data_IF_678321299651
#
_entry.id   IF_678321299651
#
_cell.length_a   1.000
_cell.length_b   1.000
_cell.length_c   1.000
_cell.angle_alpha   90.00
_cell.angle_beta   90.00
_cell.angle_gamma   90.00
#
_symmetry.space_group_name_H-M   'P 1'
#
loop_
_entity.id
_entity.type
_entity.pdbx_description
1 polymer ?
#
# COMPACT_ATOMS: atom_id res chain seq x y z
N UNK A 1 -63.37 49.80 15.14
CA UNK A 1 -63.25 48.82 15.74
C UNK A 1 -62.17 47.80 15.91
N UNK A 2 -61.33 47.85 16.94
CA UNK A 2 -59.96 47.55 17.18
C UNK A 2 -59.56 46.53 16.45
N UNK A 3 -58.18 46.64 15.61
CA UNK A 3 -57.66 45.47 14.88
C UNK A 3 -56.07 45.58 16.02
N UNK A 4 -56.19 44.37 16.32
CA UNK A 4 -55.26 43.80 17.59
C UNK A 4 -54.28 42.84 16.17
N UNK A 5 -53.07 43.52 15.72
CA UNK A 5 -51.89 42.88 15.50
C UNK A 5 -50.66 42.03 16.29
N UNK A 6 -51.05 41.17 16.66
CA UNK A 6 -50.29 40.23 17.08
C UNK A 6 -49.00 39.88 16.08
N UNK A 7 -47.60 40.33 16.43
CA UNK A 7 -46.47 40.19 16.40
C UNK A 7 -45.59 38.94 16.98
N UNK A 8 -45.87 37.86 16.00
CA UNK A 8 -44.71 36.97 16.28
C UNK A 8 -43.27 37.19 16.29
N UNK A 9 -42.38 37.47 17.48
CA UNK A 9 -41.34 37.26 17.00
C UNK A 9 -40.27 35.30 17.14
N UNK A 10 -39.84 35.85 16.22
CA UNK A 10 -39.20 34.70 15.43
C UNK A 10 -38.07 34.50 16.49
N UNK A 11 -37.88 33.29 17.24
CA UNK A 11 -36.56 33.24 17.98
C UNK A 11 -36.24 32.49 17.51
N UNK A 12 -34.75 32.56 17.07
CA UNK A 12 -33.87 31.76 16.11
C UNK A 12 -33.33 30.78 17.06
N UNK A 13 -33.86 29.64 16.73
CA UNK A 13 -33.60 28.30 17.03
C UNK A 13 -32.14 28.29 16.45
N UNK A 14 -30.97 28.33 17.19
CA UNK A 14 -29.58 28.08 16.57
C UNK A 14 -29.41 26.73 16.61
N UNK A 15 -29.66 26.49 15.07
CA UNK A 15 -29.31 24.99 14.98
C UNK A 15 -27.75 24.03 14.89
N UNK A 16 -27.77 23.43 16.33
CA UNK A 16 -26.80 23.25 17.10
C UNK A 16 -26.50 21.78 15.94
N UNK A 17 -24.98 21.86 15.21
CA UNK A 17 -24.75 21.01 14.07
C UNK A 17 -24.26 19.88 15.18
N UNK A 18 -24.17 18.78 14.89
CA UNK A 18 -24.47 17.59 15.64
C UNK A 18 -22.71 17.11 15.19
N UNK A 19 -22.38 17.11 13.79
CA UNK A 19 -21.39 16.69 13.47
C UNK A 19 -20.29 17.40 13.97
N UNK A 20 -20.28 18.63 14.20
CA UNK A 20 -18.82 19.75 15.16
C UNK A 20 -18.96 19.03 16.28
N UNK A 21 -19.94 18.80 17.18
CA UNK A 21 -20.03 18.17 18.38
C UNK A 21 -19.62 16.93 18.45
N UNK A 22 -19.66 15.84 17.54
CA UNK A 22 -18.97 14.78 17.56
C UNK A 22 -17.72 14.71 17.54
N UNK A 23 -16.90 15.77 16.14
CA UNK A 23 -15.51 15.48 15.97
C UNK A 23 -14.76 16.38 16.85
N UNK A 24 -15.51 17.46 17.99
CA UNK A 24 -14.83 17.69 19.29
C UNK A 24 -14.75 16.87 20.71
N UNK A 25 -15.41 15.89 20.21
CA UNK A 25 -15.51 14.76 21.55
C UNK A 25 -14.46 14.00 21.04
N UNK A 26 -14.34 13.35 19.53
CA UNK A 26 -13.59 12.56 19.39
C UNK A 26 -11.95 13.00 19.82
N UNK A 27 -11.80 13.98 19.25
CA UNK A 27 -10.68 14.71 19.17
C UNK A 27 -10.25 14.85 21.15
N UNK A 28 -10.96 14.74 22.06
CA UNK A 28 -10.51 14.72 23.47
C UNK A 28 -10.57 13.29 24.13
N UNK A 29 -11.16 12.60 23.35
CA UNK A 29 -10.54 10.90 23.56
C UNK A 29 -9.00 10.08 23.30
N UNK A 30 -9.03 10.79 22.37
CA UNK A 30 -7.43 10.80 21.37
C UNK A 30 -6.17 11.21 22.31
N UNK A 31 -6.10 12.11 23.12
CA UNK A 31 -5.22 12.52 23.76
C UNK A 31 -5.34 11.73 25.35
N UNK A 32 -5.83 10.74 25.58
CA UNK A 32 -5.83 9.81 27.09
C UNK A 32 -5.55 8.77 26.64
N UNK A 33 -4.69 8.19 25.56
CA UNK A 33 -4.05 6.74 25.63
C UNK A 33 -2.89 6.52 25.43
N UNK A 34 -1.71 7.97 25.56
CA UNK A 34 -0.61 7.57 24.92
C UNK A 34 0.11 7.43 26.35
N UNK A 35 -0.04 7.19 27.88
CA UNK A 35 0.38 7.52 28.79
C UNK A 35 0.45 6.17 29.79
N UNK A 36 0.19 4.62 29.00
CA UNK A 36 0.23 3.21 29.42
C UNK A 36 0.16 2.25 29.25
N UNK A 37 1.17 2.03 28.29
CA UNK A 37 1.48 0.95 27.61
C UNK A 37 3.03 0.58 27.61
N UNK A 38 4.03 0.20 28.65
CA UNK A 38 4.93 -0.32 28.92
C UNK A 38 5.07 -2.23 29.26
N UNK A 39 5.38 -2.59 27.52
CA UNK A 39 5.25 -3.78 27.94
C UNK A 39 4.28 -4.75 27.10
N UNK A 40 4.69 -4.57 25.81
CA UNK A 40 4.02 -5.79 24.86
C UNK A 40 5.04 -6.56 24.27
N UNK A 41 5.58 -7.79 24.32
CA UNK A 41 6.70 -8.36 23.61
C UNK A 41 6.78 -8.16 22.37
N UNK A 42 7.99 -7.49 21.50
CA UNK A 42 8.15 -7.39 20.36
C UNK A 42 7.86 -9.01 18.90
N UNK A 43 6.33 -8.93 18.99
CA UNK A 43 6.32 -9.72 17.52
C UNK A 43 7.59 -9.54 16.63
N UNK A 44 8.71 -10.64 15.97
CA UNK A 44 9.52 -9.64 15.28
C UNK A 44 8.27 -9.31 13.94
N UNK A 45 8.12 -8.28 13.96
CA UNK A 45 6.92 -7.48 12.83
C UNK A 45 8.37 -7.55 11.70
N UNK A 46 8.87 -7.88 10.20
CA UNK A 46 9.14 -7.91 9.15
C UNK A 46 8.39 -6.67 9.01
N UNK A 47 9.33 -5.42 8.32
CA UNK A 47 8.51 -4.17 8.72
C UNK A 47 7.69 -3.94 6.82
N UNK A 48 6.28 -3.93 7.06
CA UNK A 48 5.73 -3.72 5.86
C UNK A 48 5.95 -1.67 6.08
N UNK A 49 6.39 -1.39 5.02
CA UNK A 49 6.72 0.17 4.99
C UNK A 49 6.24 0.54 3.76
N UNK A 50 5.16 1.49 3.48
CA UNK A 50 4.54 2.69 2.47
C UNK A 50 5.82 3.48 2.48
N UNK A 51 6.17 3.62 1.29
CA UNK A 51 7.09 4.69 1.24
C UNK A 51 6.77 5.13 0.14
N UNK A 52 6.87 6.11 -0.14
CA UNK A 52 6.92 6.74 -1.39
C UNK A 52 8.10 7.11 -2.09
N UNK A 53 8.29 6.74 -3.53
CA UNK A 53 9.57 6.83 -4.37
C UNK A 53 10.36 8.39 -4.52
N UNK A 54 11.74 7.52 -3.53
CA UNK A 54 12.53 9.33 -3.01
C UNK A 54 12.83 10.12 -4.40
N UNK A 55 12.93 9.74 -5.64
CA UNK A 55 12.77 10.74 -6.25
C UNK A 55 12.13 9.68 -8.05
N UNK A 56 11.64 10.74 -8.60
CA UNK A 56 10.85 10.30 -10.09
C UNK A 56 11.80 11.06 -11.38
N UNK A 57 12.63 10.74 -11.78
CA UNK A 57 12.42 11.05 -13.43
C UNK A 57 11.81 10.46 -14.12
N UNK A 58 10.62 11.10 -14.79
CA UNK A 58 10.15 10.60 -15.93
C UNK A 58 9.31 8.91 -15.28
N UNK A 59 9.67 7.90 -16.05
CA UNK A 59 9.28 6.50 -15.78
C UNK A 59 10.05 5.73 -14.87
N UNK A 60 11.49 6.74 -14.34
CA UNK A 60 12.43 5.95 -13.77
C UNK A 60 11.90 6.24 -12.15
N UNK A 61 11.69 5.43 -11.28
CA UNK A 61 11.43 5.88 -9.55
C UNK A 61 12.65 4.68 -9.45
N UNK A 62 12.70 5.93 -7.96
CA UNK A 62 14.32 5.25 -6.96
C UNK A 62 13.56 4.77 -5.60
N UNK A 63 14.19 3.89 -5.36
CA UNK A 63 13.43 3.05 -3.88
C UNK A 63 14.98 2.95 -3.18
N UNK A 64 14.70 2.89 -2.01
CA UNK A 64 15.90 2.93 -1.08
C UNK A 64 15.74 0.93 -1.27
N UNK A 65 16.80 0.27 -1.15
CA UNK A 65 17.14 -1.04 -0.88
C UNK A 65 16.68 -1.35 0.49
N UNK A 66 15.26 -2.21 0.94
CA UNK A 66 15.15 -2.56 2.56
C UNK A 66 16.13 -3.06 2.99
N UNK A 67 16.37 -2.90 4.50
CA UNK A 67 17.34 -3.52 5.05
C UNK A 67 17.50 -5.02 5.31
N UNK A 68 16.30 -5.51 5.52
CA UNK A 68 15.71 -6.88 5.77
C UNK A 68 15.05 -7.28 4.74
N UNK A 69 15.15 -8.77 4.66
CA UNK A 69 13.72 -9.07 3.89
C UNK A 69 12.55 -8.40 3.84
N UNK A 70 11.81 -8.57 3.32
CA UNK A 70 10.34 -7.59 3.93
C UNK A 70 10.04 -7.11 2.20
N UNK A 71 8.95 -6.08 2.60
CA UNK A 71 7.63 -5.41 1.09
C UNK A 71 7.20 -4.39 1.28
N UNK A 72 7.81 -3.28 0.82
CA UNK A 72 7.46 -2.66 0.40
C UNK A 72 6.56 -2.21 -0.87
N UNK A 73 5.30 -1.18 -0.32
CA UNK A 73 4.57 -0.82 -0.93
C UNK A 73 4.07 0.29 -1.35
N UNK A 74 4.57 0.41 -2.81
CA UNK A 74 4.21 2.42 -2.98
C UNK A 74 2.97 2.31 -4.04
N UNK A 75 1.53 2.90 -3.38
CA UNK A 75 0.33 2.41 -3.55
C UNK A 75 0.10 4.02 -4.80
N UNK A 76 1.13 5.39 -4.78
CA UNK A 76 0.96 6.10 -5.98
C UNK A 76 1.02 5.69 -7.22
N UNK A 77 2.28 4.97 -7.29
CA UNK A 77 3.09 4.52 -8.41
C UNK A 77 2.70 2.85 -8.94
N UNK A 78 2.04 2.66 -8.34
CA UNK A 78 1.86 0.98 -8.69
C UNK A 78 2.61 0.22 -8.67
N UNK A 79 3.76 0.44 -7.24
CA UNK A 79 5.16 -0.81 -7.40
C UNK A 79 5.15 -1.30 -6.07
N UNK A 80 5.51 -2.63 -5.74
CA UNK A 80 5.73 -3.37 -4.74
C UNK A 80 7.25 -3.51 -5.09
N UNK A 81 7.99 -3.02 -3.72
CA UNK A 81 9.49 -3.44 -4.17
C UNK A 81 9.37 -4.77 -3.09
N UNK A 82 10.50 -6.26 -3.10
CA UNK A 82 10.41 -6.96 -2.32
C UNK A 82 11.74 -7.28 -2.35
N UNK A 83 12.68 -6.94 -0.67
CA UNK A 83 13.72 -7.95 -0.71
C UNK A 83 13.57 -9.40 -0.08
N UNK A 84 14.32 -10.14 -0.80
CA UNK A 84 13.43 -11.72 -0.46
C UNK A 84 15.32 -12.47 -0.31
N UNK A 85 15.48 -13.45 0.32
CA UNK A 85 16.67 -14.65 0.10
C UNK A 85 17.83 -13.53 -1.00
N UNK A 86 18.26 -12.17 0.00
CA UNK A 86 19.52 -11.56 -0.76
C UNK A 86 19.28 -11.21 -2.24
N UNK A 87 17.70 -11.34 -2.69
CA UNK A 87 17.59 -10.84 -4.21
C UNK A 87 16.57 -9.07 -3.92
N UNK A 88 16.58 -8.47 -4.26
CA UNK A 88 15.45 -7.18 -4.81
C UNK A 88 14.29 -7.40 -5.98
N UNK A 89 13.33 -6.94 -6.03
CA UNK A 89 12.55 -7.37 -7.05
C UNK A 89 11.41 -6.19 -7.19
N UNK A 90 10.86 -5.80 -8.32
CA UNK A 90 9.96 -5.11 -8.27
C UNK A 90 8.42 -5.37 -9.21
N UNK A 91 7.61 -5.53 -8.42
CA UNK A 91 6.14 -5.91 -9.20
C UNK A 91 5.08 -5.02 -9.08
N UNK A 92 4.55 -5.31 -10.66
CA UNK A 92 3.03 -4.23 -10.39
C UNK A 92 2.01 -4.74 -9.32
N UNK A 93 2.00 -3.64 -8.77
CA UNK A 93 0.82 -3.75 -7.72
C UNK A 93 -0.50 -4.42 -8.05
N UNK A 94 -0.72 -4.44 -9.50
CA UNK A 94 -1.94 -5.11 -10.20
C UNK A 94 -1.75 -6.71 -10.34
N UNK A 95 -2.89 -7.59 -9.72
CA UNK A 95 -3.06 -8.74 -10.58
C UNK A 95 -2.68 -8.97 -11.51
N UNK A 96 -2.40 -9.95 -12.37
CA UNK A 96 -2.74 -10.52 -13.70
C UNK A 96 -4.12 -10.69 -14.10
N UNK A 97 -4.49 -11.53 -13.63
CA UNK A 97 -5.86 -11.96 -13.86
C UNK A 97 -6.89 -10.66 -14.34
N UNK A 98 -7.17 -9.73 -13.46
CA UNK A 98 -8.00 -8.38 -13.84
C UNK A 98 -7.88 -7.36 -12.90
N UNK A 99 -6.00 -7.00 -13.05
CA UNK A 99 -5.80 -5.70 -12.48
C UNK A 99 -6.11 -5.52 -11.23
N UNK A 100 -6.92 -6.33 -10.50
CA UNK A 100 -6.83 -6.34 -8.67
C UNK A 100 -5.89 -5.84 -8.33
N UNK A 101 -5.59 -5.20 -6.74
CA UNK A 101 -4.53 -4.94 -6.16
C UNK A 101 -4.38 -6.03 -4.98
N UNK A 102 -2.92 -6.68 -5.44
CA UNK A 102 -2.60 -7.37 -4.67
C UNK A 102 -2.30 -7.24 -3.08
N UNK A 103 -2.46 -8.05 -2.24
CA UNK A 103 -1.89 -7.80 -0.80
C UNK A 103 -0.87 -8.45 -0.23
N UNK A 104 0.27 -7.90 0.48
CA UNK A 104 0.94 -8.72 1.24
C UNK A 104 0.37 -9.55 2.28
N UNK A 105 0.61 -10.69 2.52
CA UNK A 105 -0.42 -11.45 4.04
C UNK A 105 1.13 -11.71 4.67
N UNK A 106 1.60 -11.42 6.22
CA UNK A 106 2.55 -11.46 6.15
C UNK A 106 2.85 -12.78 7.09
N UNK A 107 1.54 -13.02 7.73
CA UNK A 107 1.05 -14.85 8.10
C UNK A 107 2.06 -15.68 6.98
N UNK A 108 1.62 -15.53 6.14
CA UNK A 108 1.74 -16.61 5.28
C UNK A 108 3.18 -16.82 3.91
N UNK A 109 3.51 -15.48 4.80
CA UNK A 109 4.78 -14.87 3.43
C UNK A 109 4.34 -15.14 2.30
N UNK A 110 2.79 -14.40 1.37
CA UNK A 110 2.68 -14.94 0.47
C UNK A 110 2.04 -13.31 0.00
N UNK A 111 1.76 -12.87 -1.25
CA UNK A 111 0.84 -12.29 -1.77
C UNK A 111 -0.66 -12.81 -2.23
N UNK A 112 -1.31 -12.16 -2.39
CA UNK A 112 -3.24 -12.34 -2.45
C UNK A 112 -3.67 -11.33 -3.16
N UNK A 113 -4.15 -11.63 -3.85
CA UNK A 113 -5.55 -10.84 -5.05
C UNK A 113 -6.49 -10.76 -4.28
N UNK A 114 -6.72 -9.41 -3.67
CA UNK A 114 -8.32 -8.70 -3.09
C UNK A 114 -9.15 -9.53 -3.81
N UNK A 115 -9.35 -9.47 -5.07
CA UNK A 115 -11.02 -10.11 -5.82
C UNK A 115 -10.51 -11.19 -5.60
N UNK A 116 -10.13 -12.11 -6.16
CA UNK A 116 -10.12 -14.12 -6.78
C UNK A 116 -8.95 -14.58 -6.55
N UNK A 117 -8.81 -14.62 -5.21
CA UNK A 117 -8.16 -14.85 -4.43
C UNK A 117 -7.07 -16.09 -5.31
N UNK A 118 -6.08 -14.99 -6.12
CA UNK A 118 -4.91 -15.54 -6.59
C UNK A 118 -3.63 -15.34 -5.58
N UNK A 119 -2.80 -16.50 -5.54
CA UNK A 119 -2.26 -16.37 -4.41
C UNK A 119 -0.51 -17.07 -4.78
N UNK A 120 0.34 -15.74 -4.70
CA UNK A 120 2.23 -15.86 -5.32
C UNK A 120 2.77 -16.04 -3.95
N UNK A 121 3.92 -16.38 -4.26
CA UNK A 121 5.24 -16.32 -4.08
C UNK A 121 5.53 -15.18 -3.62
N UNK A 122 6.92 -14.69 -2.02
CA UNK A 122 7.42 -13.77 -2.01
C UNK A 122 8.33 -13.29 -3.33
N UNK A 123 8.72 -14.01 -4.55
CA UNK A 123 9.35 -13.85 -5.82
C UNK A 123 8.22 -13.62 -6.60
N UNK A 124 7.01 -13.46 -6.39
CA UNK A 124 5.61 -13.44 -7.11
C UNK A 124 5.35 -14.50 -8.22
N UNK A 125 5.76 -15.95 -7.96
CA UNK A 125 5.21 -16.58 -8.95
C UNK A 125 4.06 -17.15 -8.21
N UNK A 126 3.16 -17.70 -9.57
CA UNK A 126 1.76 -17.98 -9.25
C UNK A 126 2.15 -19.46 -8.67
N UNK A 127 0.75 -19.46 -7.33
CA UNK A 127 0.67 -20.40 -6.98
C UNK A 127 -0.62 -21.21 -7.24
N UNK A 128 -1.77 -20.17 -7.19
CA UNK A 128 -3.05 -20.72 -7.16
C UNK A 128 -4.16 -19.79 -7.23
N UNK A 129 -5.19 -20.29 -7.70
CA UNK A 129 -6.19 -18.96 -7.96
C UNK A 129 -6.73 -18.94 -9.45
N UNK A 130 -6.95 -17.53 -9.92
CA UNK A 130 -7.66 -17.02 -11.13
C UNK A 130 -6.83 -16.83 -12.13
N UNK A 131 -5.62 -16.52 -11.82
CA UNK A 131 -4.88 -15.78 -12.54
C UNK A 131 -3.95 -17.04 -13.36
N UNK A 132 -3.48 -16.83 -14.18
CA UNK A 132 -2.77 -17.77 -14.91
C UNK A 132 -1.50 -18.01 -15.20
N UNK A 133 -0.84 -16.81 -14.65
CA UNK A 133 0.64 -16.27 -14.87
C UNK A 133 1.23 -15.70 -13.55
N UNK A 134 2.56 -15.45 -13.62
CA UNK A 134 3.18 -14.91 -12.27
C UNK A 134 2.73 -13.70 -11.92
N UNK A 135 3.22 -12.78 -10.94
CA UNK A 135 3.10 -10.76 -10.73
C UNK A 135 3.71 -10.44 -12.13
N UNK A 136 3.54 -9.43 -12.69
CA UNK A 136 4.21 -9.02 -13.53
C UNK A 136 5.38 -8.20 -12.72
N UNK A 137 6.42 -8.10 -13.91
CA UNK A 137 7.57 -7.39 -12.76
C UNK A 137 7.89 -6.16 -13.71
N UNK A 138 8.63 -5.33 -13.09
CA UNK A 138 9.50 -4.35 -13.53
C UNK A 138 10.81 -3.94 -14.04
N UNK A 139 11.47 -3.51 -15.01
CA UNK A 139 12.94 -3.57 -14.79
C UNK A 139 13.22 -2.79 -14.10
N UNK A 140 14.32 -3.77 -13.26
CA UNK A 140 15.22 -2.92 -11.97
C UNK A 140 16.72 -2.84 -12.47
N UNK A 141 17.35 -1.86 -11.40
CA UNK A 141 18.61 -1.94 -11.49
C UNK A 141 19.07 -1.36 -10.32
N UNK A 142 20.39 -1.77 -9.81
CA UNK A 142 21.02 -0.82 -8.27
C UNK A 142 22.36 -0.34 -9.37
N UNK A 143 21.62 0.88 -7.89
CA UNK A 143 22.67 2.22 -7.73
C UNK A 143 22.77 2.54 -6.34
N UNK A 144 24.07 2.14 -5.95
CA UNK A 144 24.34 2.32 -5.05
C UNK A 144 23.74 1.61 -3.93
N UNK A 145 22.84 2.11 -2.70
CA UNK A 145 21.95 1.98 -1.66
C UNK A 145 20.78 1.78 -2.18
N UNK A 146 20.73 1.94 -3.29
CA UNK A 146 18.93 2.58 -3.88
C UNK A 146 18.88 1.30 -4.91
N UNK A 147 17.84 0.77 -5.37
CA UNK A 147 16.94 0.32 -6.76
C UNK A 147 16.51 1.18 -7.16
N UNK A 148 16.68 1.58 -8.68
CA UNK A 148 16.42 2.21 -9.53
C UNK A 148 14.88 1.08 -10.46
N UNK A 149 13.33 1.75 -10.84
CA UNK A 149 12.57 1.20 -11.24
C UNK A 149 12.11 1.06 -12.14
N UNK A 150 11.99 1.15 -13.63
CA UNK A 150 11.33 1.47 -14.72
C UNK A 150 9.58 1.19 -14.68
N UNK A 151 9.43 1.92 -14.62
CA UNK A 151 7.55 1.66 -14.24
C UNK A 151 6.90 1.25 -15.89
N UNK A 152 7.71 2.23 -16.48
CA UNK A 152 7.23 2.30 -18.48
C UNK A 152 7.43 0.05 -18.97
N UNK A 153 8.55 0.10 -18.43
CA UNK A 153 8.91 -1.51 -18.71
C UNK A 153 8.45 -2.46 -18.43
N UNK A 154 7.14 -3.27 -18.01
CA UNK A 154 6.17 -3.93 -17.51
C UNK A 154 6.60 -5.20 -18.23
N UNK A 155 7.39 -6.45 -17.50
CA UNK A 155 7.85 -7.78 -17.98
C UNK A 155 6.70 -8.63 -17.81
N UNK A 156 6.17 -9.49 -18.41
CA UNK A 156 4.82 -10.70 -18.33
C UNK A 156 5.49 -12.01 -18.67
N UNK A 157 5.73 -12.64 -17.53
CA UNK A 157 6.41 -14.02 -17.37
C UNK A 157 5.92 -14.92 -18.39
N UNK A 158 4.84 -14.65 -19.47
CA UNK A 158 4.46 -16.00 -20.16
C UNK A 158 4.91 -15.43 -21.58
N UNK A 159 4.98 -14.36 -21.59
CA UNK A 159 5.44 -13.48 -22.61
C UNK A 159 6.96 -13.56 -23.10
N UNK A 160 7.58 -13.21 -21.93
CA UNK A 160 8.89 -12.71 -21.73
C UNK A 160 9.75 -13.29 -20.72
N UNK A 161 9.75 -14.82 -20.27
CA UNK A 161 10.47 -15.71 -18.84
C UNK A 161 11.47 -15.48 -19.19
N UNK A 162 12.26 -15.05 -19.78
CA UNK A 162 14.14 -15.24 -19.52
C UNK A 162 14.03 -13.50 -18.68
N UNK A 163 13.50 -12.78 -19.54
CA UNK A 163 13.42 -11.39 -18.98
C UNK A 163 12.74 -10.69 -17.61
N UNK A 164 11.74 -11.77 -17.49
CA UNK A 164 11.01 -11.80 -15.99
C UNK A 164 11.81 -12.85 -15.02
N UNK A 165 12.86 -13.82 -15.26
CA UNK A 165 13.69 -14.54 -14.56
C UNK A 165 15.33 -13.58 -14.22
N UNK A 166 15.13 -12.61 -15.25
CA UNK A 166 16.66 -11.69 -14.91
C UNK A 166 16.09 -10.07 -14.19
N UNK A 167 14.87 -10.14 -14.21
CA UNK A 167 14.62 -8.90 -13.63
C UNK A 167 14.75 -8.66 -12.38
N UNK A 168 15.81 -8.79 -11.59
CA UNK A 168 15.79 -9.06 -10.24
C UNK A 168 16.85 -8.25 -10.11
N UNK A 169 17.45 -7.80 -8.45
CA UNK A 169 19.16 -7.39 -7.91
C UNK A 169 19.76 -8.08 -7.53
N UNK A 170 20.26 -9.04 -7.54
CA UNK A 170 21.13 -9.29 -6.05
C UNK A 170 22.37 -8.86 -4.97
N UNK A 171 21.91 -8.94 -4.05
CA UNK A 171 22.67 -8.10 -3.07
C UNK A 171 23.77 -8.54 -2.37
#
# INVERSE_FOLDING_TARGET
MKDESVSHACECCACANPRRDFIRQVAALAAGIVAGSRGIAAAADLPFSVVDGLDRAGDEITYPIPASDGVTIDRENAVIIVRFQGKVMAFNLSCPHQNAAVRWRQENLRFECSKHDSVYTPEGTYVGGRATRNMDRFTIKKVGNTVVVNVAQMIQSDEQKSAWDAALVAL
#
